data_IF_459900513214
#
_entry.id   IF_459900513214
#
_cell.length_a   1.000
_cell.length_b   1.000
_cell.length_c   1.000
_cell.angle_alpha   90.00
_cell.angle_beta   90.00
_cell.angle_gamma   90.00
#
_symmetry.space_group_name_H-M   'P 1'
#
loop_
_entity.id
_entity.type
_entity.pdbx_description
1 polymer ?
#
# COMPACT_ATOMS: atom_id res chain seq x y z
N UNK A 1 -18.34 7.09 -0.85
CA UNK A 1 -17.10 6.57 -0.23
C UNK A 1 -16.84 7.57 1.03
N UNK A 2 -16.24 8.57 1.12
CA UNK A 2 -16.61 9.71 2.84
C UNK A 2 -17.62 8.86 3.32
N UNK A 3 -18.56 9.49 2.71
CA UNK A 3 -19.90 9.30 3.89
C UNK A 3 -20.40 8.14 4.08
N UNK A 4 -19.75 6.81 3.45
CA UNK A 4 -19.97 5.45 4.26
C UNK A 4 -19.17 5.42 5.08
N UNK A 5 -18.10 5.89 4.98
CA UNK A 5 -16.93 5.34 6.16
C UNK A 5 -17.45 6.18 7.63
N UNK A 6 -18.15 7.85 7.46
CA UNK A 6 -18.78 8.52 8.56
C UNK A 6 -19.69 8.01 9.10
N UNK A 7 -20.65 7.37 8.78
CA UNK A 7 -21.96 6.83 8.58
C UNK A 7 -22.34 5.13 8.72
N UNK A 8 -21.29 4.22 8.62
CA UNK A 8 -21.53 3.01 8.85
C UNK A 8 -21.22 3.20 9.94
N UNK A 9 -22.02 1.80 10.67
CA UNK A 9 -22.30 1.21 12.22
C UNK A 9 -21.06 0.24 13.01
N UNK A 10 -20.58 -0.04 11.96
CA UNK A 10 -19.43 -1.68 11.79
C UNK A 10 -19.12 -2.03 10.65
N UNK A 11 -17.84 -2.76 10.58
CA UNK A 11 -17.42 -3.00 9.37
C UNK A 11 -18.47 -3.73 8.28
N UNK A 12 -19.15 -4.50 8.66
CA UNK A 12 -20.27 -5.05 7.29
C UNK A 12 -21.21 -4.16 6.78
N UNK A 13 -22.21 -3.09 7.99
CA UNK A 13 -22.59 -1.85 7.37
C UNK A 13 -21.39 -1.04 6.46
N UNK A 14 -20.04 -0.82 6.53
CA UNK A 14 -19.16 -0.29 5.66
C UNK A 14 -19.45 -0.71 4.49
N UNK A 15 -19.02 -2.46 4.40
CA UNK A 15 -19.04 -2.65 3.13
C UNK A 15 -19.96 -3.12 2.60
N UNK A 16 -21.32 -3.34 2.73
CA UNK A 16 -22.89 -3.36 2.18
C UNK A 16 -22.63 -2.38 1.54
N UNK A 17 -22.44 -0.89 2.37
CA UNK A 17 -22.65 0.48 2.06
C UNK A 17 -21.59 0.66 0.47
N UNK A 18 -20.21 0.35 0.70
CA UNK A 18 -19.20 0.45 -0.80
C UNK A 18 -19.53 -0.59 -1.56
N UNK A 19 -19.82 -1.75 -1.59
CA UNK A 19 -20.36 -2.51 -2.36
C UNK A 19 -21.54 -1.93 -3.28
N UNK A 20 -22.61 -1.15 -2.89
CA UNK A 20 -23.47 -0.53 -3.57
C UNK A 20 -22.78 0.90 -4.38
N UNK A 21 -21.50 1.21 -4.74
CA UNK A 21 -20.94 2.26 -5.07
C UNK A 21 -19.98 2.24 -5.92
N UNK A 22 -19.29 0.62 -5.94
CA UNK A 22 -18.35 -0.06 -6.56
C UNK A 22 -19.07 -0.26 -8.20
N UNK A 23 -17.91 -0.36 -9.06
CA UNK A 23 -18.61 -0.72 -10.37
C UNK A 23 -18.74 -2.59 -9.94
N UNK A 24 -19.43 -3.02 -10.97
CA UNK A 24 -19.52 -4.08 -10.88
C UNK A 24 -18.51 -5.29 -11.28
N UNK A 25 -17.09 -4.56 -11.83
CA UNK A 25 -15.96 -5.21 -11.85
C UNK A 25 -14.84 -4.13 -11.63
N UNK A 26 -14.30 -4.72 -10.65
CA UNK A 26 -13.32 -3.78 -9.28
C UNK A 26 -11.82 -3.96 -10.29
N UNK A 27 -11.56 -4.95 -11.13
CA UNK A 27 -10.33 -5.19 -11.65
C UNK A 27 -9.33 -5.23 -10.36
N UNK A 28 -9.26 -5.87 -9.33
CA UNK A 28 -8.64 -6.12 -8.30
C UNK A 28 -7.16 -6.29 -8.19
N UNK A 29 -7.07 -7.38 -9.36
CA UNK A 29 -5.75 -8.14 -9.86
C UNK A 29 -4.67 -7.22 -10.28
N UNK A 30 -5.25 -6.17 -11.27
CA UNK A 30 -5.03 -5.04 -11.83
C UNK A 30 -4.01 -3.97 -11.29
N UNK A 31 -5.47 -3.49 -10.34
CA UNK A 31 -4.86 -2.26 -9.49
C UNK A 31 -3.99 -2.62 -8.23
N UNK A 32 -3.34 -4.52 -7.75
CA UNK A 32 -3.08 -4.69 -6.99
C UNK A 32 -1.62 -4.57 -7.90
N UNK A 33 -1.44 -5.32 -8.82
CA UNK A 33 -0.26 -5.38 -9.93
C UNK A 33 0.15 -3.79 -9.65
N UNK A 34 -0.61 -2.82 -10.15
CA UNK A 34 0.25 -1.35 -10.77
C UNK A 34 0.54 -0.67 -9.22
N UNK A 35 -0.40 -1.12 -8.19
CA UNK A 35 0.28 0.01 -6.46
C UNK A 35 1.78 -0.78 -6.80
N UNK A 36 2.20 -2.44 -6.28
CA UNK A 36 2.85 -2.77 -6.00
C UNK A 36 4.05 -2.30 -6.64
N UNK A 37 3.56 -1.85 -8.07
CA UNK A 37 5.12 -1.66 -9.27
C UNK A 37 5.40 -0.16 -9.37
N UNK A 38 4.52 0.71 -8.34
CA UNK A 38 4.65 1.97 -7.97
C UNK A 38 6.16 2.57 -7.48
N UNK A 39 6.63 3.41 -7.92
CA UNK A 39 8.04 3.37 -7.37
C UNK A 39 9.37 2.73 -7.84
N UNK A 40 8.77 1.32 -9.24
CA UNK A 40 9.47 0.69 -9.29
C UNK A 40 10.78 0.92 -10.81
N UNK A 41 9.87 2.43 -10.93
CA UNK A 41 11.01 3.18 -12.08
C UNK A 41 11.99 3.56 -11.43
N UNK A 42 12.97 3.79 -12.60
CA UNK A 42 14.49 4.87 -11.66
C UNK A 42 14.01 5.85 -11.00
N UNK A 43 13.97 6.62 -11.66
CA UNK A 43 13.02 8.16 -10.74
C UNK A 43 12.22 7.59 -9.41
N UNK A 44 11.52 7.00 -9.60
CA UNK A 44 10.63 6.22 -8.55
C UNK A 44 11.68 5.45 -7.28
N UNK A 45 12.87 4.80 -7.64
CA UNK A 45 13.81 4.24 -7.33
C UNK A 45 14.57 5.33 -5.92
N UNK A 46 14.99 6.22 -6.92
CA UNK A 46 15.34 7.62 -6.43
C UNK A 46 14.46 8.58 -4.88
N UNK A 47 13.34 8.39 -5.22
CA UNK A 47 12.58 9.06 -4.50
C UNK A 47 12.37 8.15 -3.09
N UNK A 48 12.18 6.45 -3.30
CA UNK A 48 12.14 5.63 -2.37
C UNK A 48 13.10 5.53 -1.67
N UNK A 49 14.09 5.63 -1.90
CA UNK A 49 15.76 5.45 -1.59
C UNK A 49 15.86 6.83 -0.52
N UNK A 50 15.61 8.04 -1.26
CA UNK A 50 15.11 8.94 -0.08
C UNK A 50 14.33 9.66 0.71
N UNK A 51 13.20 8.85 0.33
CA UNK A 51 12.16 9.28 1.47
C UNK A 51 12.84 8.18 2.93
N UNK A 52 13.36 6.23 2.13
CA UNK A 52 13.79 5.79 3.20
C UNK A 52 14.48 6.16 4.09
N UNK A 53 15.85 6.78 3.70
CA UNK A 53 16.79 7.79 4.68
C UNK A 53 16.03 8.96 5.48
N UNK A 54 15.29 9.19 4.89
CA UNK A 54 14.22 10.29 5.70
C UNK A 54 13.58 9.59 6.97
N UNK A 55 12.97 8.55 6.64
CA UNK A 55 12.83 7.56 7.87
C UNK A 55 13.47 6.61 8.45
N UNK A 56 14.95 7.09 8.82
CA UNK A 56 15.75 6.28 9.33
C UNK A 56 15.92 4.74 8.96
N UNK A 57 15.47 3.83 7.91
CA UNK A 57 15.17 3.00 7.10
C UNK A 57 16.23 2.55 6.27
N UNK A 58 17.36 3.19 6.04
CA UNK A 58 18.72 3.00 5.07
C UNK A 58 19.13 1.52 5.20
N UNK A 59 18.94 0.74 6.00
CA UNK A 59 19.51 -0.28 6.03
C UNK A 59 18.33 -1.20 5.47
N UNK A 60 17.09 -0.58 5.37
CA UNK A 60 16.05 -1.70 4.57
C UNK A 60 15.99 -1.73 2.86
N UNK A 61 16.79 -2.70 2.77
CA UNK A 61 17.00 -2.74 1.43
C UNK A 61 15.40 -3.38 0.68
N UNK A 62 14.75 -4.53 1.63
CA UNK A 62 13.89 -4.67 1.27
C UNK A 62 12.55 -4.11 0.77
N UNK A 63 12.73 -2.95 1.44
CA UNK A 63 11.91 -1.63 0.51
C UNK A 63 12.28 -1.37 -0.75
N UNK A 64 10.97 -1.86 -0.93
CA UNK A 64 11.14 -1.58 -3.23
C UNK A 64 10.14 -0.96 -3.46
N UNK A 65 8.57 -0.43 -3.11
CA UNK A 65 7.62 -0.16 -3.22
C UNK A 65 7.51 1.12 -2.32
N UNK A 66 6.11 1.72 -3.13
CA UNK A 66 5.25 2.80 -2.01
C UNK A 66 4.75 1.80 -1.05
N UNK A 67 3.72 1.03 -1.28
CA UNK A 67 3.72 -0.23 -0.25
C UNK A 67 4.07 -0.89 0.48
N UNK A 68 5.19 -0.53 0.16
CA UNK A 68 6.61 -1.44 1.45
C UNK A 68 6.32 -0.61 2.45
N UNK A 69 6.72 0.95 1.70
CA UNK A 69 7.03 2.09 2.98
C UNK A 69 5.97 2.23 3.81
N UNK A 70 4.48 2.15 3.66
CA UNK A 70 3.64 2.39 4.47
C UNK A 70 3.45 1.65 5.17
N UNK A 71 3.62 0.33 5.00
CA UNK A 71 3.81 -1.24 5.60
C UNK A 71 4.45 -1.20 7.10
N UNK A 72 6.03 -0.93 6.33
CA UNK A 72 6.84 -0.44 7.22
C UNK A 72 6.66 0.71 8.46
N UNK A 73 6.27 1.75 8.16
CA UNK A 73 5.41 2.52 8.69
C UNK A 73 4.65 2.45 9.93
N UNK A 74 3.66 1.79 10.09
CA UNK A 74 2.44 1.00 10.19
C UNK A 74 3.36 -0.25 11.20
N UNK A 75 4.28 -0.53 11.02
CA UNK A 75 4.95 -1.52 11.53
C UNK A 75 4.95 -2.84 11.39
N UNK A 76 3.94 -3.03 10.21
CA UNK A 76 4.11 -4.37 9.20
C UNK A 76 4.55 -5.52 9.00
N UNK A 77 6.54 -4.30 8.30
CA UNK A 77 7.18 -5.30 8.05
C UNK A 77 7.96 -5.16 8.74
N UNK A 78 8.37 -5.35 9.77
CA UNK A 78 8.55 -5.78 11.17
C UNK A 78 9.80 -7.40 10.66
N UNK A 79 9.08 -8.26 10.49
CA UNK A 79 9.46 -9.70 10.56
C UNK A 79 9.48 -10.29 8.71
N UNK A 80 9.49 -9.48 8.24
CA UNK A 80 9.44 -10.07 6.82
C UNK A 80 10.92 -10.65 6.16
N UNK A 81 11.20 -11.87 5.89
CA UNK A 81 12.47 -12.93 5.36
C UNK A 81 13.29 -11.68 4.05
N UNK A 82 14.59 -11.20 3.87
CA UNK A 82 14.69 -11.03 2.38
C UNK A 82 14.49 -11.58 1.39
N UNK A 83 14.04 -11.37 0.62
CA UNK A 83 13.64 -11.87 -0.74
C UNK A 83 14.91 -12.32 -1.04
N UNK A 84 15.05 -13.75 -1.61
CA UNK A 84 15.95 -14.77 -2.61
C UNK A 84 16.81 -13.37 -3.79
N UNK A 85 17.95 -13.66 -3.89
CA UNK A 85 19.03 -12.83 -4.75
C UNK A 85 18.39 -13.15 -6.30
#
# INVERSE_FOLDING_TARGET
MIACVREATDEADLDARLLQIFPPDLRVHVWNRELVQKGMSEMGRDVIANVRRTMGAEHRSDIISFADMIDFDEGRLRDRPRPPP
#
